data_IF_488692716323
#
_entry.id   IF_488692716323
#
_cell.length_a   1.000
_cell.length_b   1.000
_cell.length_c   1.000
_cell.angle_alpha   90.00
_cell.angle_beta   90.00
_cell.angle_gamma   90.00
#
_symmetry.space_group_name_H-M   'P 1'
#
loop_
_entity.id
_entity.type
_entity.pdbx_description
1 polymer ?
#
# COMPACT_ATOMS: atom_id res chain seq x y z
N UNK A 1 40.65 -66.67 -15.56
CA UNK A 1 42.19 -66.92 -16.16
C UNK A 1 43.27 -66.03 -16.09
N UNK A 2 44.45 -65.67 -15.10
CA UNK A 2 45.08 -64.44 -15.05
C UNK A 2 46.01 -64.08 -16.42
N UNK A 3 46.60 -62.68 -16.48
CA UNK A 3 47.50 -62.44 -17.40
C UNK A 3 47.66 -61.11 -17.16
N UNK A 4 48.64 -59.76 -16.41
CA UNK A 4 49.48 -59.06 -16.08
C UNK A 4 50.08 -58.02 -17.20
N UNK A 5 49.91 -57.07 -17.64
CA UNK A 5 51.64 -56.26 -17.71
C UNK A 5 51.73 -55.19 -17.13
N UNK A 6 53.01 -54.63 -16.88
CA UNK A 6 52.71 -53.38 -16.64
C UNK A 6 53.56 -52.78 -17.87
N UNK A 7 53.36 -51.16 -18.14
CA UNK A 7 54.65 -50.18 -18.14
C UNK A 7 54.47 -49.01 -17.54
N UNK A 8 55.24 -48.73 -17.15
CA UNK A 8 55.55 -46.59 -16.61
C UNK A 8 55.98 -46.20 -17.81
N UNK A 9 55.42 -44.27 -17.39
CA UNK A 9 55.73 -43.61 -17.51
C UNK A 9 56.10 -42.45 -16.49
N UNK A 10 57.18 -41.50 -16.36
CA UNK A 10 57.26 -40.14 -15.85
C UNK A 10 57.05 -39.07 -16.36
N UNK A 11 56.75 -38.02 -15.77
CA UNK A 11 56.69 -36.49 -16.58
C UNK A 11 55.35 -35.48 -15.43
N UNK A 12 56.59 -35.23 -14.66
CA UNK A 12 57.12 -34.04 -14.09
C UNK A 12 56.29 -32.54 -14.22
N UNK A 13 57.17 -31.67 -13.10
CA UNK A 13 56.62 -30.90 -12.74
C UNK A 13 56.32 -29.61 -12.78
N UNK A 14 55.32 -28.96 -12.84
CA UNK A 14 55.34 -27.22 -13.57
C UNK A 14 54.37 -26.46 -12.59
N UNK A 15 55.33 -26.20 -11.44
CA UNK A 15 54.85 -25.21 -10.37
C UNK A 15 54.39 -24.06 -10.86
N UNK A 16 53.23 -23.67 -10.44
CA UNK A 16 52.58 -22.07 -10.45
C UNK A 16 52.70 -21.42 -9.56
N UNK A 17 53.92 -20.05 -10.13
CA UNK A 17 54.14 -19.48 -9.24
C UNK A 17 53.01 -18.48 -8.86
N UNK A 18 52.70 -18.19 -7.56
CA UNK A 18 51.61 -17.66 -7.04
C UNK A 18 51.83 -15.92 -6.91
N UNK A 19 51.82 -14.95 -7.74
CA UNK A 19 52.30 -13.70 -8.13
C UNK A 19 51.44 -13.28 -7.13
N UNK A 20 51.82 -13.08 -5.56
CA UNK A 20 51.21 -11.85 -5.04
C UNK A 20 51.55 -10.32 -5.34
N UNK A 21 50.75 -9.83 -5.68
CA UNK A 21 51.29 -8.29 -6.03
C UNK A 21 50.94 -7.51 -4.62
N UNK A 22 52.46 -7.47 -4.41
CA UNK A 22 52.75 -6.43 -3.21
C UNK A 22 51.90 -5.16 -3.19
N UNK A 23 50.92 -4.39 -3.45
CA UNK A 23 50.86 -3.26 -2.90
C UNK A 23 51.98 -2.15 -2.34
N UNK A 24 52.29 -1.26 -2.97
CA UNK A 24 53.51 -0.75 -1.73
C UNK A 24 52.40 0.43 -1.45
N UNK A 25 53.13 0.78 -0.38
CA UNK A 25 52.60 2.01 0.36
C UNK A 25 51.84 3.06 -0.49
N UNK A 26 52.98 3.48 -1.47
CA UNK A 26 52.41 5.09 -2.13
C UNK A 26 51.32 4.86 -3.18
N UNK A 27 50.27 3.85 -2.97
CA UNK A 27 49.49 3.60 -3.78
C UNK A 27 47.73 4.13 -3.07
N UNK A 28 48.34 3.60 -1.58
CA UNK A 28 46.82 4.13 -0.45
C UNK A 28 46.87 5.19 -0.31
N UNK A 29 47.89 5.95 0.02
CA UNK A 29 47.93 7.27 -0.30
C UNK A 29 47.08 8.39 -0.49
N UNK A 30 47.47 7.83 -1.94
CA UNK A 30 46.55 8.70 -3.71
C UNK A 30 45.31 8.29 -3.36
N UNK A 31 44.96 7.26 -3.04
CA UNK A 31 43.59 6.77 -3.49
C UNK A 31 42.86 7.46 -1.83
N UNK A 32 43.31 7.41 -0.56
CA UNK A 32 42.84 7.96 0.46
C UNK A 32 42.40 9.83 -0.14
N UNK A 33 43.58 10.35 -0.39
CA UNK A 33 43.26 11.83 -1.13
C UNK A 33 42.22 12.15 -2.10
N UNK A 34 42.02 11.26 -2.74
CA UNK A 34 40.84 11.22 -3.83
C UNK A 34 39.95 11.18 -3.46
N UNK A 35 39.54 9.85 -2.18
CA UNK A 35 38.29 9.70 -1.61
C UNK A 35 38.02 11.45 -0.24
N UNK A 36 39.00 11.70 0.11
CA UNK A 36 38.94 12.90 0.62
C UNK A 36 38.61 14.16 -0.05
N UNK A 37 38.83 14.01 -1.00
CA UNK A 37 38.41 15.49 -2.27
C UNK A 37 37.38 15.31 -2.94
N UNK A 38 36.95 14.04 -3.39
CA UNK A 38 35.63 13.65 -3.42
C UNK A 38 34.21 14.18 -2.56
N UNK A 39 34.60 13.52 -1.19
CA UNK A 39 33.74 14.28 0.44
C UNK A 39 33.77 15.48 0.42
N UNK A 40 34.89 16.59 0.08
CA UNK A 40 34.76 17.79 0.50
C UNK A 40 33.66 18.41 -0.53
N UNK A 41 34.00 18.08 -2.03
CA UNK A 41 33.02 19.03 -3.28
C UNK A 41 31.91 18.16 -2.85
N UNK A 42 31.64 16.67 -2.35
CA UNK A 42 29.55 16.90 -1.83
C UNK A 42 29.23 17.61 -0.69
N UNK A 43 29.79 17.84 0.08
CA UNK A 43 29.86 18.76 1.25
C UNK A 43 29.75 20.30 0.71
N UNK A 44 30.30 20.64 -0.41
CA UNK A 44 30.04 22.01 -0.53
C UNK A 44 28.93 22.13 -1.17
N UNK A 45 28.73 21.20 -2.28
CA UNK A 45 27.35 21.33 -2.57
C UNK A 45 26.36 20.96 -2.23
N UNK A 46 26.20 20.29 -0.76
CA UNK A 46 24.58 20.19 -0.36
C UNK A 46 24.90 21.42 0.95
N UNK A 47 26.07 22.36 0.98
CA UNK A 47 25.68 23.45 2.06
C UNK A 47 25.21 24.55 1.23
N UNK A 48 25.00 24.64 -0.30
CA UNK A 48 24.78 25.39 -0.93
C UNK A 48 23.33 25.89 -1.39
N UNK A 49 22.79 24.74 -0.89
CA UNK A 49 20.99 24.82 -0.99
C UNK A 49 20.32 25.20 0.41
N UNK A 50 20.98 25.40 1.63
CA UNK A 50 20.45 26.00 2.64
C UNK A 50 20.25 27.40 3.33
N UNK A 51 21.04 28.20 1.88
CA UNK A 51 21.45 29.54 2.23
C UNK A 51 20.37 30.73 2.26
N UNK A 52 18.83 29.99 1.83
CA UNK A 52 17.83 30.88 1.18
C UNK A 52 16.83 31.52 1.64
N UNK A 53 16.43 31.24 2.89
CA UNK A 53 15.30 32.12 3.61
C UNK A 53 15.60 32.89 4.92
N UNK A 54 15.72 33.76 5.33
CA UNK A 54 15.35 34.70 6.30
C UNK A 54 14.16 35.39 6.62
N UNK A 55 13.98 35.08 7.67
CA UNK A 55 12.56 35.41 8.04
C UNK A 55 12.02 36.77 8.47
N UNK A 56 11.09 37.30 7.57
CA UNK A 56 10.73 38.47 8.33
C UNK A 56 9.60 38.68 8.38
N UNK A 57 9.66 38.66 10.09
CA UNK A 57 8.83 39.22 11.07
C UNK A 57 8.71 40.84 10.83
N UNK A 58 6.88 41.00 10.65
CA UNK A 58 6.64 42.30 10.54
C UNK A 58 5.63 41.72 10.95
N UNK A 59 5.04 42.83 12.64
CA UNK A 59 4.08 42.99 13.20
C UNK A 59 3.35 44.03 12.52
N UNK A 60 1.82 43.95 12.15
CA UNK A 60 1.04 44.95 12.56
C UNK A 60 -0.28 44.07 13.25
N UNK A 61 -1.34 44.48 13.91
CA UNK A 61 -2.41 44.64 14.68
C UNK A 61 -2.50 45.92 14.70
N UNK A 62 -4.18 45.93 13.74
CA UNK A 62 -5.22 46.25 14.69
C UNK A 62 -6.78 45.88 14.47
N UNK A 63 -7.16 45.48 15.06
CA UNK A 63 -8.62 45.58 15.37
C UNK A 63 -9.26 45.30 13.98
N UNK A 64 -10.04 44.20 14.00
CA UNK A 64 -11.23 44.24 13.17
C UNK A 64 -11.87 42.96 12.56
N UNK A 65 -13.32 42.45 12.95
CA UNK A 65 -14.35 41.95 12.68
C UNK A 65 -14.10 40.61 11.05
N UNK A 66 -15.01 39.53 11.31
CA UNK A 66 -15.11 38.48 10.19
C UNK A 66 -14.38 37.64 9.96
N UNK A 67 -14.13 36.42 10.10
CA UNK A 67 -13.89 35.82 10.21
C UNK A 67 -13.96 34.93 8.75
N UNK A 68 -12.73 33.75 8.22
CA UNK A 68 -12.99 33.06 7.40
C UNK A 68 -12.46 31.54 7.50
N UNK A 69 -13.56 30.82 7.14
CA UNK A 69 -13.45 29.47 7.27
C UNK A 69 -12.45 28.74 6.87
N UNK A 70 -11.84 27.74 8.07
CA UNK A 70 -11.43 26.66 7.57
C UNK A 70 -11.37 26.09 7.00
N UNK A 71 -11.35 25.98 5.63
CA UNK A 71 -11.75 24.55 4.87
C UNK A 71 -10.96 23.61 5.27
N UNK A 72 -11.77 22.79 5.66
CA UNK A 72 -11.56 20.97 6.18
C UNK A 72 -11.34 20.34 5.27
N UNK A 73 -10.28 19.40 4.92
CA UNK A 73 -9.69 18.81 4.84
C UNK A 73 -11.55 17.95 3.80
N UNK A 74 -11.94 17.70 2.53
CA UNK A 74 -13.01 17.15 2.33
C UNK A 74 -12.53 15.81 2.54
N UNK A 75 -13.38 15.24 2.80
CA UNK A 75 -13.44 13.51 2.55
C UNK A 75 -14.44 13.45 1.35
N UNK A 76 -14.07 12.41 0.37
CA UNK A 76 -14.80 12.29 -0.95
C UNK A 76 -15.82 11.74 -0.22
N UNK A 77 -16.65 12.78 -0.93
CA UNK A 77 -18.10 12.90 -1.05
C UNK A 77 -18.86 10.86 -1.73
N UNK A 78 -19.55 10.42 -0.59
CA UNK A 78 -19.91 9.21 -1.38
C UNK A 78 -21.14 9.47 -2.27
N UNK A 79 -20.34 9.39 -3.57
CA UNK A 79 -21.48 9.34 -4.89
C UNK A 79 -22.26 7.75 -4.46
N UNK A 80 -23.49 8.37 -4.29
CA UNK A 80 -24.76 7.57 -4.15
C UNK A 80 -25.08 7.08 -5.33
N UNK A 81 -24.34 6.51 -6.16
CA UNK A 81 -24.79 6.32 -7.32
C UNK A 81 -26.18 5.41 -7.19
N UNK A 82 -27.49 5.91 -7.51
CA UNK A 82 -29.33 4.66 -7.31
C UNK A 82 -28.23 3.53 -8.29
N UNK A 83 -28.90 2.35 -8.28
CA UNK A 83 -28.70 1.35 -8.92
C UNK A 83 -29.71 1.63 -10.01
N UNK A 84 -30.16 2.10 -11.19
CA UNK A 84 -30.80 2.48 -12.05
C UNK A 84 -30.56 2.22 -13.52
N UNK A 85 -30.92 1.21 -13.97
CA UNK A 85 -30.62 0.52 -15.45
C UNK A 85 -30.38 2.20 -16.80
N UNK A 86 -29.26 2.95 -16.48
CA UNK A 86 -29.36 3.91 -17.73
C UNK A 86 -28.64 2.56 -18.60
N UNK A 87 -28.85 2.69 -19.79
CA UNK A 87 -28.52 2.64 -20.82
C UNK A 87 -26.52 3.16 -21.16
N UNK A 88 -26.36 4.07 -20.70
CA UNK A 88 -25.11 4.92 -20.60
C UNK A 88 -24.29 4.65 -19.13
N UNK A 89 -23.19 4.04 -19.54
CA UNK A 89 -22.24 3.77 -18.80
C UNK A 89 -21.84 4.81 -17.55
N UNK A 90 -21.36 4.73 -16.60
CA UNK A 90 -21.46 6.19 -15.61
C UNK A 90 -19.80 6.27 -15.99
N UNK A 91 -19.44 7.90 -16.21
CA UNK A 91 -18.05 7.71 -16.66
C UNK A 91 -17.35 8.01 -15.00
N UNK A 92 -16.17 7.49 -15.19
CA UNK A 92 -15.64 7.65 -13.68
C UNK A 92 -14.02 8.04 -14.53
N UNK A 93 -13.24 8.55 -13.71
CA UNK A 93 -11.51 8.75 -13.98
C UNK A 93 -11.01 7.68 -13.82
N UNK A 94 -9.54 7.31 -13.74
CA UNK A 94 -8.66 6.63 -13.15
C UNK A 94 -8.41 7.30 -11.42
N UNK A 95 -7.79 6.19 -10.95
CA UNK A 95 -7.47 6.73 -9.71
C UNK A 95 -8.40 7.72 -8.53
N UNK A 96 -9.81 7.08 -9.23
CA UNK A 96 -11.13 7.57 -8.57
C UNK A 96 -11.56 6.14 -7.17
N UNK A 97 -12.74 6.44 -6.55
CA UNK A 97 -13.06 5.69 -5.86
C UNK A 97 -14.97 6.11 -5.56
N UNK A 98 -15.90 5.00 -5.45
CA UNK A 98 -17.00 5.02 -5.68
C UNK A 98 -17.35 3.93 -4.52
N UNK A 99 -18.64 4.30 -3.72
CA UNK A 99 -19.33 3.25 -3.01
C UNK A 99 -20.09 2.77 -3.13
N UNK A 100 -19.89 1.37 -3.80
CA UNK A 100 -21.46 0.53 -4.66
C UNK A 100 -21.94 -0.14 -3.14
N UNK A 101 -23.09 0.42 -2.96
CA UNK A 101 -24.35 -0.18 -2.28
C UNK A 101 -25.52 -1.06 -2.23
N UNK A 102 -25.71 -2.12 -2.21
CA UNK A 102 -26.60 -2.83 -2.69
C UNK A 102 -27.36 -3.86 -1.89
N UNK A 103 -28.91 -4.08 -2.22
CA UNK A 103 -29.51 -4.94 -1.31
C UNK A 103 -29.11 -6.85 -1.99
N UNK A 104 -28.37 -7.54 -1.59
CA UNK A 104 -28.18 -9.11 -2.58
C UNK A 104 -29.25 -9.78 -1.96
N UNK A 105 -29.80 -10.63 -2.59
CA UNK A 105 -30.86 -11.32 -2.13
C UNK A 105 -30.19 -12.84 -2.63
N UNK A 106 -30.11 -13.60 -1.57
CA UNK A 106 -29.61 -14.88 -1.84
C UNK A 106 -30.10 -16.14 -1.18
N UNK A 107 -31.64 -15.63 -1.47
CA UNK A 107 -32.64 -16.81 -0.33
C UNK A 107 -33.05 -16.58 0.65
N UNK A 108 -33.15 -18.07 1.45
CA UNK A 108 -33.37 -17.95 2.85
C UNK A 108 -32.56 -17.26 4.06
N UNK A 109 -30.77 -17.66 3.60
CA UNK A 109 -29.94 -17.40 4.56
C UNK A 109 -28.94 -16.43 3.73
N UNK A 110 -28.60 -14.69 4.18
CA UNK A 110 -27.39 -14.26 4.08
C UNK A 110 -26.73 -14.62 4.14
N UNK A 111 -25.60 -15.26 3.42
CA UNK A 111 -24.09 -15.50 3.97
C UNK A 111 -23.25 -14.27 4.51
N UNK A 112 -21.98 -14.67 4.49
CA UNK A 112 -20.76 -13.98 5.03
C UNK A 112 -20.99 -12.69 4.20
N UNK A 113 -19.88 -11.24 4.35
CA UNK A 113 -19.88 -10.49 3.33
C UNK A 113 -18.77 -11.38 2.97
N UNK A 114 -17.40 -11.98 2.70
CA UNK A 114 -16.45 -12.95 2.13
C UNK A 114 -16.88 -13.48 1.06
N UNK A 115 -18.00 -14.43 1.67
CA UNK A 115 -18.68 -15.42 0.88
C UNK A 115 -19.28 -14.69 -0.01
N UNK A 116 -20.12 -13.44 0.05
CA UNK A 116 -20.87 -13.08 -0.87
C UNK A 116 -20.29 -12.27 -2.15
N UNK A 117 -19.06 -11.40 -1.87
CA UNK A 117 -18.12 -11.12 -2.92
C UNK A 117 -17.79 -12.26 -3.88
N UNK A 118 -17.08 -13.58 -3.15
CA UNK A 118 -17.44 -14.62 -3.91
C UNK A 118 -18.50 -14.81 -5.28
N UNK A 119 -19.69 -14.44 -4.83
CA UNK A 119 -21.16 -14.73 -5.81
C UNK A 119 -21.09 -13.07 -6.46
N UNK A 120 -19.75 -11.69 -6.58
CA UNK A 120 -20.15 -10.75 -7.09
C UNK A 120 -19.07 -11.50 -8.63
N UNK A 121 -19.60 -11.23 -9.63
CA UNK A 121 -18.34 -11.47 -10.80
C UNK A 121 -17.93 -9.79 -11.16
N UNK A 122 -16.21 -9.83 -11.11
CA UNK A 122 -15.97 -8.29 -11.85
C UNK A 122 -15.52 -8.56 -13.41
N UNK A 123 -16.15 -7.63 -14.00
CA UNK A 123 -16.08 -7.23 -15.45
C UNK A 123 -14.93 -6.65 -15.70
N UNK A 124 -13.47 -7.19 -16.26
CA UNK A 124 -12.55 -6.12 -16.73
C UNK A 124 -12.29 -6.16 -18.22
N UNK A 125 -12.31 -4.91 -18.85
CA UNK A 125 -12.14 -4.61 -20.15
C UNK A 125 -10.60 -3.50 -20.46
N UNK A 126 -9.49 -3.61 -20.07
CA UNK A 126 -8.58 -2.42 -19.90
C UNK A 126 -8.58 -2.21 -21.28
N UNK A 127 -8.16 -0.49 -21.58
CA UNK A 127 -7.66 -0.06 -23.07
C UNK A 127 -6.63 -0.94 -23.59
N UNK A 128 -5.52 -1.26 -22.68
CA UNK A 128 -3.92 -1.39 -22.91
C UNK A 128 -4.35 -2.94 -22.86
N UNK A 129 -5.40 -3.59 -22.51
CA UNK A 129 -5.08 -5.12 -22.73
C UNK A 129 -4.87 -5.89 -21.50
N UNK A 130 -4.20 -5.47 -20.62
CA UNK A 130 -3.66 -5.85 -19.70
C UNK A 130 -4.39 -5.64 -18.28
N UNK A 131 -4.43 -6.64 -17.45
CA UNK A 131 -4.38 -6.30 -16.46
C UNK A 131 -6.26 -6.03 -15.68
N UNK A 132 -5.87 -5.74 -14.75
CA UNK A 132 -7.84 -5.01 -13.87
C UNK A 132 -7.93 -3.66 -14.25
N UNK A 133 -8.93 -3.10 -14.36
CA UNK A 133 -9.73 -1.96 -14.80
C UNK A 133 -10.25 -1.14 -13.06
N UNK A 134 -10.31 -1.75 -12.28
CA UNK A 134 -10.63 -1.31 -11.00
C UNK A 134 -10.21 -2.50 -9.57
N UNK A 135 -10.56 -2.60 -8.48
CA UNK A 135 -10.45 -2.95 -7.28
C UNK A 135 -11.48 -2.51 -6.03
N UNK A 136 -12.02 -4.00 -6.02
CA UNK A 136 -12.77 -3.70 -4.62
C UNK A 136 -11.81 -3.89 -3.34
N UNK A 137 -11.13 -2.50 -2.55
CA UNK A 137 -10.54 -2.12 -1.76
C UNK A 137 -10.73 -2.84 -0.40
N UNK A 138 -12.28 -2.17 0.09
CA UNK A 138 -12.56 -3.23 1.41
C UNK A 138 -14.18 -3.64 1.13
N UNK A 139 -14.94 -3.98 1.96
CA UNK A 139 -16.05 -4.58 1.94
C UNK A 139 -16.87 -4.67 3.44
N UNK A 140 -18.43 -3.99 3.81
CA UNK A 140 -18.68 -4.38 4.78
C UNK A 140 -20.58 -4.56 4.58
N UNK A 141 -21.02 -5.09 5.47
CA UNK A 141 -22.44 -4.89 5.22
C UNK A 141 -23.38 -5.58 6.46
N UNK A 142 -24.29 -6.14 6.39
CA UNK A 142 -25.43 -6.43 7.43
C UNK A 142 -26.69 -6.94 6.99
N UNK A 143 -27.06 -8.51 7.47
CA UNK A 143 -28.18 -8.88 6.81
C UNK A 143 -29.61 -7.80 6.20
N UNK A 144 -30.22 -7.78 5.76
CA UNK A 144 -31.47 -6.87 5.85
C UNK A 144 -32.67 -7.80 6.94
N UNK A 145 -33.98 -6.98 7.25
CA UNK A 145 -34.95 -7.50 7.79
C UNK A 145 -35.93 -8.52 7.09
N UNK A 146 -35.59 -8.30 5.74
CA UNK A 146 -36.43 -9.09 4.75
C UNK A 146 -35.14 -10.31 4.50
N UNK A 147 -34.41 -10.72 5.20
CA UNK A 147 -33.14 -11.42 4.81
C UNK A 147 -32.37 -11.44 3.89
N UNK A 148 -32.02 -10.84 3.39
CA UNK A 148 -30.93 -9.99 2.15
C UNK A 148 -29.71 -9.77 2.58
N UNK A 149 -28.78 -9.79 1.96
CA UNK A 149 -27.72 -9.02 2.06
C UNK A 149 -27.49 -7.54 1.96
N UNK A 150 -27.52 -6.68 2.87
CA UNK A 150 -27.08 -4.92 2.69
C UNK A 150 -25.28 -5.45 2.65
N UNK A 151 -24.59 -5.20 1.15
CA UNK A 151 -23.57 -4.31 1.49
C UNK A 151 -23.11 -3.68 0.72
N UNK A 152 -21.85 -2.99 1.44
CA UNK A 152 -21.23 -1.73 0.53
C UNK A 152 -20.05 -1.80 0.50
N UNK A 153 -19.17 -2.05 -1.51
CA UNK A 153 -17.85 -2.26 -1.44
C UNK A 153 -17.53 -0.83 -1.81
N UNK A 154 -16.09 -0.80 -1.41
CA UNK A 154 -15.25 0.29 -1.85
C UNK A 154 -14.14 0.42 -2.75
N UNK A 155 -15.13 0.61 -4.17
CA UNK A 155 -14.54 0.11 -5.78
C UNK A 155 -13.52 1.35 -5.77
N UNK A 156 -12.13 0.96 -6.51
CA UNK A 156 -11.05 1.99 -6.74
C UNK A 156 -10.50 1.82 -8.32
N UNK A 157 -10.89 2.23 -8.91
CA UNK A 157 -10.82 2.92 -10.46
C UNK A 157 -9.31 2.70 -10.84
N UNK A 158 -8.48 1.83 -11.14
CA UNK A 158 -7.28 1.27 -11.06
C UNK A 158 -6.37 2.26 -12.63
N UNK A 159 -7.01 1.67 -13.85
CA UNK A 159 -6.87 1.92 -14.68
C UNK A 159 -8.05 2.50 -16.15
N UNK A 160 -7.62 3.25 -17.17
CA UNK A 160 -8.85 3.21 -18.38
C UNK A 160 -9.19 2.21 -18.83
N UNK A 161 -10.51 2.04 -18.95
CA UNK A 161 -11.23 0.61 -19.83
C UNK A 161 -12.85 0.66 -19.44
N UNK A 162 -13.18 -0.47 -19.28
CA UNK A 162 -14.42 -1.18 -19.36
C UNK A 162 -14.14 -1.34 -17.68
N UNK A 163 -15.45 -1.28 -16.70
CA UNK A 163 -15.66 -2.29 -15.31
C UNK A 163 -16.72 -2.31 -14.95
N UNK A 164 -16.91 -3.57 -14.79
CA UNK A 164 -18.62 -3.66 -14.33
C UNK A 164 -18.39 -4.59 -12.81
N UNK A 165 -19.37 -4.78 -11.82
CA UNK A 165 -19.70 -5.47 -10.52
C UNK A 165 -21.29 -6.38 -10.97
N UNK A 166 -21.03 -7.99 -11.21
CA UNK A 166 -22.24 -8.53 -11.40
C UNK A 166 -22.65 -9.35 -10.36
N UNK A 167 -23.73 -9.65 -10.37
CA UNK A 167 -24.20 -10.31 -9.23
C UNK A 167 -25.06 -11.78 -9.80
N UNK A 168 -23.70 -12.81 -9.87
CA UNK A 168 -23.47 -14.06 -10.87
C UNK A 168 -24.58 -15.00 -10.61
N UNK A 169 -25.99 -14.76 -9.18
CA UNK A 169 -26.59 -15.30 -8.95
C UNK A 169 -27.82 -15.24 -9.71
N UNK A 170 -28.03 -13.64 -9.81
CA UNK A 170 -28.93 -13.45 -10.99
C UNK A 170 -28.47 -12.95 -12.20
N UNK A 171 -27.80 -12.40 -12.56
CA UNK A 171 -26.91 -11.89 -13.73
C UNK A 171 -27.18 -10.11 -13.54
N UNK A 172 -27.68 -9.57 -12.30
CA UNK A 172 -27.99 -8.18 -12.32
C UNK A 172 -26.30 -7.50 -12.05
N UNK A 173 -26.71 -6.49 -12.78
CA UNK A 173 -25.46 -5.11 -12.76
C UNK A 173 -25.83 -4.60 -11.56
N UNK A 174 -24.57 -4.63 -10.49
CA UNK A 174 -24.60 -3.57 -9.50
C UNK A 174 -24.10 -2.80 -9.40
N UNK A 175 -23.06 -2.37 -10.53
CA UNK A 175 -22.52 -1.14 -10.92
C UNK A 175 -21.38 -1.48 -12.31
N UNK A 176 -21.43 -0.35 -13.46
CA UNK A 176 -20.56 -0.43 -14.35
C UNK A 176 -20.30 0.97 -14.72
N UNK A 177 -18.73 0.85 -15.52
CA UNK A 177 -18.66 2.42 -15.60
C UNK A 177 -17.74 2.43 -16.90
N UNK A 178 -17.55 3.21 -17.76
CA UNK A 178 -16.55 3.81 -18.43
C UNK A 178 -15.03 4.64 -17.75
N UNK A 179 -14.08 3.55 -17.49
CA UNK A 179 -13.19 4.49 -16.26
C UNK A 179 -11.98 5.28 -17.56
N UNK A 180 -12.07 6.56 -17.70
CA UNK A 180 -11.10 6.87 -18.53
C UNK A 180 -10.13 7.59 -17.80
N UNK A 181 -8.81 7.67 -18.76
CA UNK A 181 -7.57 8.92 -18.01
C UNK A 181 -7.65 9.57 -17.38
N UNK A 182 -7.16 9.69 -15.95
CA UNK A 182 -7.28 10.71 -15.13
C UNK A 182 -6.65 12.13 -15.56
N UNK A 183 -7.47 12.81 -15.58
CA UNK A 183 -7.08 14.82 -15.76
C UNK A 183 -6.38 15.26 -15.21
N UNK A 184 -5.98 14.36 -13.41
CA UNK A 184 -5.20 15.31 -12.71
C UNK A 184 -3.86 14.18 -12.50
N UNK A 185 -3.02 14.35 -11.69
CA UNK A 185 -1.98 13.15 -11.45
C UNK A 185 -2.56 12.38 -9.94
N UNK A 186 -2.50 11.05 -10.33
CA UNK A 186 -3.34 10.08 -9.31
C UNK A 186 -2.27 10.43 -8.01
N UNK A 187 -2.90 10.33 -6.66
CA UNK A 187 -2.44 10.51 -5.38
C UNK A 187 -1.32 9.85 -5.13
N UNK A 188 -1.08 8.18 -5.52
CA UNK A 188 -0.15 7.70 -5.64
C UNK A 188 0.60 7.35 -6.88
N UNK A 189 1.34 7.33 -7.32
CA UNK A 189 1.91 6.36 -8.87
C UNK A 189 2.85 5.33 -8.60
N UNK A 190 3.01 4.52 -7.12
CA UNK A 190 3.57 3.26 -7.23
C UNK A 190 2.04 2.80 -5.79
N UNK A 191 2.02 1.23 -6.24
CA UNK A 191 1.67 0.58 -5.31
C UNK A 191 2.58 -0.26 -4.39
N UNK A 192 2.71 1.41 -3.38
CA UNK A 192 3.43 0.70 -2.25
C UNK A 192 2.40 1.07 -1.15
N UNK A 193 2.62 -0.16 -0.50
CA UNK A 193 1.58 -0.15 0.73
C UNK A 193 2.47 0.63 1.81
N UNK A 194 1.57 1.98 1.78
CA UNK A 194 1.66 2.41 3.51
C UNK A 194 1.10 2.19 4.48
N UNK A 195 1.39 2.15 5.33
CA UNK A 195 0.51 1.47 6.72
C UNK A 195 0.91 2.55 7.86
N UNK A 196 -0.48 2.78 8.53
CA UNK A 196 -0.74 4.21 9.79
C UNK A 196 -0.73 3.42 10.64
N UNK A 197 -0.54 3.94 12.10
CA UNK A 197 -1.38 3.38 13.19
C UNK A 197 -1.42 4.47 14.00
N UNK A 198 -3.10 3.93 14.66
CA UNK A 198 -3.34 5.22 15.79
C UNK A 198 -2.70 5.46 17.07
N UNK A 199 -2.70 6.52 17.66
CA UNK A 199 -2.29 6.79 19.22
C UNK A 199 -3.64 6.15 20.00
N UNK A 200 -3.77 6.52 21.11
CA UNK A 200 -4.69 6.34 22.23
C UNK A 200 -6.13 7.62 21.73
N UNK A 201 -5.54 8.62 21.83
CA UNK A 201 -5.82 9.57 21.33
C UNK A 201 -6.81 9.74 20.01
N UNK A 202 -6.64 9.09 18.53
CA UNK A 202 -7.34 8.93 17.50
C UNK A 202 -6.01 9.44 16.31
N UNK A 203 -5.02 9.84 16.62
CA UNK A 203 -3.96 10.42 15.70
C UNK A 203 -3.33 9.21 14.99
N UNK A 204 -3.44 9.97 13.71
CA UNK A 204 -3.24 8.75 12.92
C UNK A 204 -1.41 8.99 12.65
N UNK A 205 -0.09 7.66 12.72
CA UNK A 205 1.13 8.12 12.48
C UNK A 205 1.73 7.25 11.70
N UNK A 206 2.03 7.82 10.55
CA UNK A 206 2.62 6.93 9.17
C UNK A 206 4.14 6.06 10.29
N UNK A 207 4.13 4.34 9.58
CA UNK A 207 5.28 3.64 9.76
C UNK A 207 6.36 3.81 8.91
N UNK A 208 7.62 3.84 9.11
CA UNK A 208 8.65 3.93 8.26
C UNK A 208 8.66 2.32 7.57
N UNK A 209 8.51 2.18 6.49
CA UNK A 209 9.04 0.67 5.67
C UNK A 209 10.57 0.49 5.18
N UNK A 210 11.28 1.66 5.38
CA UNK A 210 12.43 1.94 4.63
C UNK A 210 13.33 0.71 5.04
N UNK A 211 13.22 0.34 6.31
CA UNK A 211 14.07 -0.95 6.79
C UNK A 211 13.75 -2.11 6.40
N UNK A 212 12.89 -2.81 5.58
CA UNK A 212 12.61 -3.60 4.85
C UNK A 212 11.96 -4.95 6.31
N UNK A 213 11.49 -4.41 7.40
CA UNK A 213 10.82 -4.87 8.44
C UNK A 213 10.31 -6.58 8.40
N UNK A 214 10.49 -7.85 8.88
CA UNK A 214 9.93 -8.26 8.60
C UNK A 214 8.53 -9.04 9.49
N UNK A 215 8.43 -7.82 10.37
CA UNK A 215 6.91 -7.50 11.35
C UNK A 215 6.98 -6.40 11.51
N UNK A 216 5.31 -5.97 11.87
CA UNK A 216 4.89 -4.66 12.05
C UNK A 216 5.49 -4.02 13.25
N UNK A 217 5.92 -4.87 14.48
CA UNK A 217 6.27 -4.63 15.25
C UNK A 217 7.56 -4.19 15.40
N UNK A 218 8.85 -3.97 14.75
CA UNK A 218 9.76 -3.76 14.36
C UNK A 218 9.83 -2.67 13.57
N UNK A 219 8.96 -1.81 12.84
CA UNK A 219 8.94 -0.87 12.29
C UNK A 219 8.71 0.14 12.67
N UNK A 220 9.48 1.36 11.99
CA UNK A 220 9.26 2.52 13.36
C UNK A 220 8.39 3.19 13.22
N UNK A 221 7.57 4.14 14.19
CA UNK A 221 6.47 4.88 13.67
C UNK A 221 7.59 6.18 13.09
N UNK A 222 7.17 7.09 11.57
CA UNK A 222 8.40 7.76 11.59
C UNK A 222 8.43 8.72 11.62
N UNK A 223 7.89 9.71 12.78
CA UNK A 223 8.29 10.46 12.95
C UNK A 223 8.39 11.08 14.34
N UNK A 224 8.20 9.92 15.03
CA UNK A 224 8.83 9.47 16.35
C UNK A 224 9.98 8.68 16.60
N UNK A 225 10.62 8.02 15.90
CA UNK A 225 11.66 7.15 15.95
C UNK A 225 11.79 5.97 16.64
N UNK A 226 10.69 5.75 17.58
CA UNK A 226 10.18 4.57 18.06
C UNK A 226 9.97 3.53 17.40
N UNK A 227 10.07 2.30 17.82
CA UNK A 227 9.34 0.95 17.70
C UNK A 227 7.73 0.77 17.61
N UNK A 228 7.32 0.29 16.81
CA UNK A 228 5.45 0.22 16.96
C UNK A 228 5.50 -0.58 18.06
N UNK A 229 6.23 -1.17 18.39
CA UNK A 229 6.34 -2.81 19.60
C UNK A 229 6.24 -1.29 21.44
N UNK A 230 7.48 -0.45 21.13
CA UNK A 230 7.26 0.36 21.92
C UNK A 230 5.97 1.18 22.07
N UNK A 231 5.74 1.66 20.84
CA UNK A 231 4.06 2.97 20.77
C UNK A 231 3.26 2.17 21.20
N UNK A 232 2.83 0.98 20.88
CA UNK A 232 1.58 0.02 20.67
C UNK A 232 1.73 -1.00 22.01
N UNK A 233 1.19 -0.50 23.00
CA UNK A 233 0.97 -1.47 24.02
C UNK A 233 0.28 -2.77 24.14
N UNK A 234 1.20 -3.89 24.54
CA UNK A 234 0.17 -5.38 24.72
C UNK A 234 -0.78 -4.87 25.11
N UNK A 235 -1.89 -5.86 24.85
CA UNK A 235 -3.24 -5.99 24.90
C UNK A 235 -4.13 -5.04 24.56
N UNK A 236 -3.63 -3.75 23.68
CA UNK A 236 -4.34 -2.48 23.40
C UNK A 236 -4.87 -2.80 22.15
N UNK A 237 -5.88 -2.10 22.07
CA UNK A 237 -6.45 -2.09 20.40
C UNK A 237 -6.15 -0.54 19.82
N UNK A 238 -5.89 -0.81 18.42
CA UNK A 238 -5.79 0.45 17.82
C UNK A 238 -6.19 -0.06 16.23
N UNK A 239 -6.61 1.28 15.76
CA UNK A 239 -6.75 1.54 14.45
C UNK A 239 -5.37 1.29 13.45
N UNK A 240 -5.46 0.33 12.37
CA UNK A 240 -4.82 0.22 11.35
C UNK A 240 -5.22 0.46 10.28
N UNK A 241 -4.50 1.88 9.19
CA UNK A 241 -5.22 2.24 8.11
C UNK A 241 -3.91 1.67 6.75
N UNK A 242 -4.00 1.04 6.10
CA UNK A 242 -3.77 0.19 4.88
C UNK A 242 -4.34 1.02 3.64
N UNK A 243 -3.08 1.89 3.05
CA UNK A 243 -2.98 2.85 1.27
C UNK A 243 -2.06 2.16 0.69
N UNK A 244 -3.12 1.22 -0.69
CA UNK A 244 -2.34 0.60 -1.27
C UNK A 244 -2.69 0.80 -2.92
N UNK A 245 -3.88 1.15 -2.90
CA UNK A 245 -4.83 1.48 -4.16
C UNK A 245 -4.53 2.88 -5.12
N UNK A 246 -4.58 2.62 -6.05
CA UNK A 246 -4.93 3.70 -7.04
C UNK A 246 -5.27 5.05 -6.82
N UNK A 247 -6.56 5.19 -5.78
CA UNK A 247 -7.18 6.36 -5.72
C UNK A 247 -6.52 6.67 -4.26
N UNK A 248 -5.66 5.88 -3.76
CA UNK A 248 -5.43 6.29 -2.15
C UNK A 248 -6.44 6.22 -1.17
N UNK A 249 -7.56 5.75 -1.35
CA UNK A 249 -8.11 5.06 -0.28
C UNK A 249 -7.92 4.31 0.63
N UNK A 250 -7.38 5.04 2.29
CA UNK A 250 -7.68 4.28 3.06
C UNK A 250 -8.66 2.99 3.81
N UNK A 251 -7.50 2.15 3.91
CA UNK A 251 -8.72 0.63 4.57
C UNK A 251 -8.02 0.57 5.75
N UNK A 252 -9.35 0.98 6.96
CA UNK A 252 -9.03 0.89 8.19
C UNK A 252 -9.18 -0.25 8.82
N UNK A 253 -9.21 -1.26 10.10
CA UNK A 253 -9.18 -2.29 10.74
C UNK A 253 -9.10 -1.76 12.14
N UNK A 254 -9.75 -2.65 13.35
CA UNK A 254 -9.01 -2.56 14.54
C UNK A 254 -8.51 -4.11 14.74
N UNK A 255 -7.75 -3.48 15.53
CA UNK A 255 -6.62 -5.08 15.99
C UNK A 255 -6.38 -4.55 17.17
N UNK A 256 -5.72 -5.82 17.89
CA UNK A 256 -4.93 -5.63 19.03
C UNK A 256 -3.75 -6.63 18.98
N UNK A 257 -2.87 -5.76 19.73
CA UNK A 257 -1.30 -6.27 19.97
C UNK A 257 -1.53 -7.39 20.81
N UNK A 258 -0.73 -8.80 20.57
CA UNK A 258 -0.46 -9.86 21.45
C UNK A 258 0.52 -10.40 21.17
N UNK A 259 1.28 -9.71 22.16
CA UNK A 259 3.09 -9.96 22.05
C UNK A 259 3.50 -9.40 21.09
N UNK A 260 4.13 -10.51 19.66
CA UNK A 260 4.88 -10.28 18.60
C UNK A 260 4.04 -9.91 17.21
N UNK A 261 2.50 -10.11 17.67
CA UNK A 261 1.96 -10.41 16.76
C UNK A 261 0.49 -9.56 16.72
N UNK A 262 -0.05 -9.52 15.92
CA UNK A 262 -1.64 -8.94 15.94
C UNK A 262 -2.86 -9.80 15.61
N UNK A 263 -4.04 -9.63 16.23
CA UNK A 263 -5.10 -10.16 15.35
C UNK A 263 -6.19 -9.11 15.15
N UNK A 264 -7.12 -9.39 14.23
CA UNK A 264 -8.28 -8.51 13.98
C UNK A 264 -9.17 -8.70 15.27
N UNK A 265 -9.70 -7.15 16.25
CA UNK A 265 -10.45 -7.36 16.45
C UNK A 265 -12.40 -7.13 16.23
N UNK A 266 -12.14 -6.90 15.12
CA UNK A 266 -13.79 -6.92 13.94
C UNK A 266 -13.34 -7.64 12.80
N UNK A 267 -14.21 -8.57 12.31
CA UNK A 267 -14.29 -9.18 11.22
C UNK A 267 -14.46 -8.24 9.99
N UNK A 268 -15.43 -7.33 10.24
CA UNK A 268 -15.33 -6.31 8.96
C UNK A 268 -14.29 -4.89 9.44
N UNK A 269 -13.96 -4.47 8.16
CA UNK A 269 -14.10 -4.80 7.06
C UNK A 269 -13.31 -5.93 6.10
N UNK A 270 -14.00 -6.38 4.80
CA UNK A 270 -13.19 -7.44 4.25
C UNK A 270 -11.90 -6.71 4.07
N UNK A 271 -10.69 -6.97 3.84
CA UNK A 271 -9.79 -5.96 3.14
C UNK A 271 -9.59 -6.40 1.91
N UNK A 272 -9.33 -5.72 0.86
CA UNK A 272 -8.20 -6.22 -0.25
C UNK A 272 -8.85 -7.53 -1.14
N UNK A 273 -10.02 -7.46 -1.12
CA UNK A 273 -9.98 -9.29 -1.74
C UNK A 273 -10.09 -9.15 -3.47
N UNK A 274 -9.54 -7.75 -3.94
CA UNK A 274 -8.96 -8.51 -5.44
C UNK A 274 -7.81 -7.84 -5.40
N UNK A 275 -7.02 -8.01 -4.11
CA UNK A 275 -5.12 -7.96 -4.30
C UNK A 275 -4.73 -8.93 -2.99
N UNK A 276 -4.52 -10.34 -3.64
CA UNK A 276 -4.26 -11.30 -2.79
C UNK A 276 -2.38 -11.46 -2.54
N UNK A 277 -1.88 -10.42 -3.12
CA UNK A 277 -0.44 -9.60 -2.91
C UNK A 277 -0.39 -9.09 -1.61
N UNK A 278 -1.26 -7.79 -2.09
CA UNK A 278 -1.89 -7.00 -0.74
C UNK A 278 -1.41 -7.72 0.35
N UNK A 279 -2.80 -8.35 0.85
CA UNK A 279 -3.29 -9.39 1.80
C UNK A 279 -2.29 -10.09 2.28
N UNK A 280 -1.56 -10.76 1.91
CA UNK A 280 -0.46 -11.80 2.04
C UNK A 280 0.63 -10.80 2.51
N UNK A 281 0.96 -9.59 1.99
CA UNK A 281 2.02 -8.87 2.60
C UNK A 281 2.12 -8.06 4.25
N UNK A 282 0.19 -8.14 4.07
CA UNK A 282 -0.01 -7.20 5.60
C UNK A 282 -0.29 -8.57 6.20
N UNK A 283 -0.79 -9.48 5.99
CA UNK A 283 -1.20 -10.48 6.54
C UNK A 283 0.74 -11.43 7.67
N UNK A 284 1.55 -11.59 6.64
CA UNK A 284 3.03 -11.40 7.14
C UNK A 284 3.36 -10.37 8.34
N UNK A 285 3.17 -9.17 7.58
CA UNK A 285 3.89 -7.89 8.50
C UNK A 285 2.72 -7.70 9.57
N UNK A 286 1.43 -8.26 9.55
CA UNK A 286 0.97 -7.85 11.24
C UNK A 286 1.05 -9.30 11.64
N UNK A 287 1.67 -10.56 11.51
CA UNK A 287 1.55 -11.73 12.13
C UNK A 287 0.64 -12.14 12.43
N UNK A 288 -0.81 -12.12 11.31
CA UNK A 288 -1.83 -12.72 11.38
C UNK A 288 -2.16 -14.34 10.48
#
# INVERSE_FOLDING_TARGET
>A
MSKRKDVSRIGESRGGTRQRSVLTLPSIAALVIILIGIALILTIKYRGDQAGRSPRSTINSPTGSAGPDRKAASEPKPNTGTPGASSQLERMEAAQAVMVTVDLDFGSRAPTIADALREIERGYKPDDGTGRTFAILDAYGEPTPDGKLHISMHVSSEKPGIASLTFKRTGEILWNSRIVPATHAPASQAKNLLISLSDASGNSRLLDGSGGSASIMDAKVKDLGTTVRDYWPDGSDREVTFVYSACGCPVKIMARRTGERTIRTKELPVIFPDDPGAVLSITKLMGW
#
